data_IF_323826115151
#
_entry.id   IF_323826115151
#
_cell.length_a   1.000
_cell.length_b   1.000
_cell.length_c   1.000
_cell.angle_alpha   90.00
_cell.angle_beta   90.00
_cell.angle_gamma   90.00
#
_symmetry.space_group_name_H-M   'P 1'
#
loop_
_entity.id
_entity.type
_entity.pdbx_description
1 polymer ?
#
# COMPACT_ATOMS: atom_id res chain seq x y z
N UNK A 1 26.82 18.18 3.58
CA UNK A 1 27.43 17.49 2.58
C UNK A 1 27.23 18.47 1.05
N UNK A 2 26.21 18.35 0.79
CA UNK A 2 26.01 18.95 -0.48
C UNK A 2 26.04 20.02 -0.66
N UNK A 3 26.35 21.52 0.16
CA UNK A 3 26.78 22.64 -0.13
C UNK A 3 28.23 22.74 0.60
N UNK A 4 28.75 21.64 0.51
CA UNK A 4 30.56 21.74 0.95
C UNK A 4 30.75 21.12 -0.59
N UNK A 5 30.18 20.38 -1.13
CA UNK A 5 30.65 19.39 -2.70
C UNK A 5 30.27 20.79 -3.47
N UNK A 6 29.08 21.74 -3.69
CA UNK A 6 28.99 22.70 -4.56
C UNK A 6 30.14 24.03 -4.25
N UNK A 7 30.70 24.10 -2.79
CA UNK A 7 31.22 25.14 -3.09
C UNK A 7 32.74 24.80 -3.65
N UNK A 8 33.17 23.32 -3.30
CA UNK A 8 34.05 23.08 -3.82
C UNK A 8 34.54 23.00 -5.22
N UNK A 9 33.14 22.78 -6.11
CA UNK A 9 33.13 23.10 -7.59
C UNK A 9 33.15 23.94 -8.19
N UNK A 10 33.08 25.04 -7.43
CA UNK A 10 32.95 26.63 -8.08
C UNK A 10 33.88 27.09 -7.40
N UNK A 11 34.93 26.58 -6.10
CA UNK A 11 36.16 27.02 -5.74
C UNK A 11 37.34 26.66 -7.21
N UNK A 12 37.10 25.25 -7.41
CA UNK A 12 37.90 24.67 -8.40
C UNK A 12 37.49 25.09 -9.74
N UNK A 13 36.43 25.20 -10.25
CA UNK A 13 35.93 26.30 -11.61
C UNK A 13 36.89 27.40 -11.69
N UNK A 14 36.94 28.42 -10.84
CA UNK A 14 37.41 29.81 -10.64
C UNK A 14 39.10 29.36 -10.44
N UNK A 15 39.70 28.67 -9.53
CA UNK A 15 40.79 27.98 -9.64
C UNK A 15 41.54 28.08 -10.62
N UNK A 16 41.02 26.98 -11.49
CA UNK A 16 41.45 26.15 -12.87
C UNK A 16 41.13 27.59 -13.88
N UNK A 17 40.04 28.73 -13.93
CA UNK A 17 39.99 29.39 -14.98
C UNK A 17 40.99 30.79 -14.65
N UNK A 18 41.37 30.80 -13.43
CA UNK A 18 42.95 31.89 -13.36
C UNK A 18 44.05 30.90 -14.06
N UNK A 19 44.27 30.25 -13.49
CA UNK A 19 45.60 28.99 -14.03
C UNK A 19 45.64 29.30 -15.81
N UNK A 20 44.58 28.50 -16.49
CA UNK A 20 44.46 29.26 -17.31
C UNK A 20 44.73 30.41 -18.43
N UNK A 21 43.89 31.31 -17.43
CA UNK A 21 44.39 32.57 -17.72
C UNK A 21 46.02 33.51 -17.51
N UNK A 22 46.52 32.35 -16.60
CA UNK A 22 47.72 32.84 -16.16
C UNK A 22 48.49 32.47 -17.46
N UNK A 23 48.31 31.22 -17.84
CA UNK A 23 49.29 30.17 -18.55
C UNK A 23 49.40 30.99 -19.84
N UNK A 24 47.72 31.16 -20.33
CA UNK A 24 47.65 31.68 -21.78
C UNK A 24 48.82 33.42 -21.77
N UNK A 25 48.70 34.16 -20.72
CA UNK A 25 49.49 34.53 -21.36
C UNK A 25 50.92 34.72 -21.31
N UNK A 26 51.52 34.02 -20.27
CA UNK A 26 52.64 33.43 -20.56
C UNK A 26 53.01 32.82 -22.12
N UNK A 27 52.24 31.75 -22.62
CA UNK A 27 51.98 31.32 -23.57
C UNK A 27 52.42 32.63 -24.86
N UNK A 28 51.49 33.41 -24.75
CA UNK A 28 51.59 34.91 -25.54
C UNK A 28 52.65 35.55 -25.70
N UNK A 29 53.49 35.29 -24.38
CA UNK A 29 55.05 35.70 -23.84
C UNK A 29 56.16 34.67 -24.60
N UNK A 30 55.76 33.83 -25.09
CA UNK A 30 56.45 32.38 -25.48
C UNK A 30 57.29 32.06 -24.42
N UNK A 31 57.21 32.68 -23.04
CA UNK A 31 57.48 32.00 -22.00
C UNK A 31 57.20 30.50 -21.99
N UNK A 32 55.78 29.60 -22.35
CA UNK A 32 55.40 28.32 -22.18
C UNK A 32 55.50 28.25 -23.24
N UNK A 33 55.16 26.82 -23.59
CA UNK A 33 54.47 25.91 -24.49
C UNK A 33 52.81 25.32 -24.04
N UNK A 34 51.97 25.45 -24.92
CA UNK A 34 50.59 25.12 -25.05
C UNK A 34 50.21 23.66 -24.17
N UNK A 35 51.40 22.67 -24.23
CA UNK A 35 51.19 21.34 -23.39
C UNK A 35 50.83 21.93 -21.99
N UNK A 36 51.60 22.87 -21.17
CA UNK A 36 51.13 23.04 -20.12
C UNK A 36 49.98 23.07 -19.95
N UNK A 37 49.18 23.46 -20.42
CA UNK A 37 47.40 23.59 -20.37
C UNK A 37 47.09 22.47 -19.84
N UNK A 38 47.46 21.02 -20.65
CA UNK A 38 47.02 19.77 -21.07
C UNK A 38 46.93 19.03 -19.38
N UNK A 39 48.59 19.61 -18.73
CA UNK A 39 48.65 18.96 -17.60
C UNK A 39 47.75 19.38 -16.38
N UNK A 40 47.50 21.07 -16.80
CA UNK A 40 46.55 21.80 -15.80
C UNK A 40 45.07 21.01 -15.86
N UNK A 41 44.42 20.44 -16.94
CA UNK A 41 43.20 19.54 -16.54
C UNK A 41 43.57 18.33 -16.38
N UNK A 42 44.53 17.76 -16.27
CA UNK A 42 44.68 16.48 -15.68
C UNK A 42 45.18 16.29 -14.31
N UNK A 43 45.11 17.34 -13.82
CA UNK A 43 45.39 17.69 -12.16
C UNK A 43 44.88 17.23 -11.34
N UNK A 44 44.62 16.27 -10.31
CA UNK A 44 43.69 15.86 -9.29
C UNK A 44 42.96 16.75 -8.55
N UNK A 45 43.39 17.66 -8.20
CA UNK A 45 42.77 18.85 -7.84
C UNK A 45 41.74 19.34 -8.46
N UNK A 46 41.35 19.04 -9.68
CA UNK A 46 40.09 19.21 -10.83
C UNK A 46 39.13 18.34 -10.89
N UNK A 47 39.35 16.73 -9.84
CA UNK A 47 38.64 15.79 -10.23
C UNK A 47 37.56 15.79 -10.29
N UNK A 48 36.87 16.99 -9.14
CA UNK A 48 35.31 17.58 -8.83
C UNK A 48 35.16 17.64 -9.98
N UNK A 49 35.42 18.24 -11.14
CA UNK A 49 35.22 19.33 -12.58
C UNK A 49 35.05 17.61 -13.68
N UNK A 50 35.20 16.73 -13.26
CA UNK A 50 35.63 15.56 -14.33
C UNK A 50 33.54 15.41 -14.23
N UNK A 51 33.42 14.72 -15.29
CA UNK A 51 32.34 14.63 -16.16
C UNK A 51 31.07 13.58 -15.14
N UNK A 52 32.14 12.50 -14.43
CA UNK A 52 31.32 11.84 -12.98
C UNK A 52 30.90 12.54 -12.22
N UNK A 53 31.35 13.15 -11.69
CA UNK A 53 31.56 13.68 -10.61
C UNK A 53 30.10 15.00 -10.72
N UNK A 54 30.40 15.96 -11.79
CA UNK A 54 28.88 16.63 -11.95
C UNK A 54 27.76 15.86 -12.10
N UNK A 55 27.95 14.48 -13.02
CA UNK A 55 26.82 13.62 -13.14
C UNK A 55 26.00 13.67 -12.03
N UNK A 56 27.22 12.51 -10.99
CA UNK A 56 26.71 12.24 -9.63
C UNK A 56 26.19 13.64 -8.67
N UNK A 57 26.84 14.68 -8.71
CA UNK A 57 25.71 15.57 -8.19
C UNK A 57 24.47 16.14 -8.94
N UNK A 58 24.18 16.18 -10.34
CA UNK A 58 23.22 16.72 -10.83
C UNK A 58 22.10 15.05 -10.20
N UNK A 59 22.68 13.72 -10.32
CA UNK A 59 21.95 12.58 -9.69
C UNK A 59 21.14 12.90 -8.57
N UNK A 60 22.08 13.57 -7.36
CA UNK A 60 21.77 13.81 -5.97
C UNK A 60 20.58 15.10 -6.05
N UNK A 61 20.74 16.03 -7.17
CA UNK A 61 19.91 17.34 -7.02
C UNK A 61 18.61 16.40 -7.51
N UNK A 62 18.50 16.08 -8.22
CA UNK A 62 17.40 15.24 -8.94
C UNK A 62 16.42 14.08 -7.96
N UNK A 63 17.24 13.51 -7.36
CA UNK A 63 16.73 12.60 -6.54
C UNK A 63 15.83 13.57 -5.48
N UNK A 64 16.83 14.76 -4.81
CA UNK A 64 16.25 15.78 -3.55
C UNK A 64 15.25 16.70 -4.34
N UNK A 65 15.08 16.91 -5.69
CA UNK A 65 13.99 17.34 -6.18
C UNK A 65 12.77 16.27 -6.40
N UNK A 66 12.84 15.44 -6.88
CA UNK A 66 11.49 14.47 -6.70
C UNK A 66 11.37 13.85 -5.51
N UNK A 67 12.31 14.38 -4.61
CA UNK A 67 11.55 14.14 -2.73
C UNK A 67 10.58 14.72 -2.60
N UNK A 68 11.23 16.36 -2.94
CA UNK A 68 10.08 17.62 -2.77
C UNK A 68 9.14 17.70 -3.41
N UNK A 69 8.87 16.94 -4.70
CA UNK A 69 7.64 17.14 -5.25
C UNK A 69 6.78 15.91 -4.43
N UNK A 70 7.55 14.94 -4.22
CA UNK A 70 6.80 14.05 -3.75
C UNK A 70 6.47 14.33 -2.39
N UNK A 71 6.76 15.32 -1.07
CA UNK A 71 6.45 15.44 -0.27
C UNK A 71 5.17 16.69 -0.02
N UNK A 72 5.16 17.70 -1.24
CA UNK A 72 4.25 18.61 -1.86
C UNK A 72 2.78 17.61 -2.27
N UNK A 73 2.89 16.35 -2.83
CA UNK A 73 1.42 15.90 -3.34
C UNK A 73 1.18 14.73 -2.19
N UNK A 74 2.02 14.29 -1.07
CA UNK A 74 1.46 14.20 0.07
C UNK A 74 0.70 14.90 0.88
N UNK A 75 1.56 15.98 1.17
CA UNK A 75 0.09 17.54 1.40
C UNK A 75 -1.18 17.51 1.20
N UNK A 76 -0.85 17.74 -0.31
CA UNK A 76 -2.37 17.62 -1.23
C UNK A 76 -2.90 16.73 -0.58
N UNK A 77 -2.48 15.89 -0.83
CA UNK A 77 -3.88 14.55 -0.32
C UNK A 77 -3.92 14.75 1.41
N UNK A 78 -3.08 15.52 1.96
CA UNK A 78 -3.47 15.93 3.38
C UNK A 78 -2.34 14.76 4.52
N UNK A 79 -1.91 14.27 3.28
CA UNK A 79 -0.94 12.94 4.54
C UNK A 79 0.29 13.56 5.08
N UNK A 80 0.22 13.06 6.46
CA UNK A 80 0.97 14.02 7.52
C UNK A 80 2.53 13.32 7.09
N UNK A 81 4.08 13.75 6.51
CA UNK A 81 5.36 13.49 7.01
C UNK A 81 6.00 13.41 7.96
N UNK A 82 6.85 12.31 8.50
CA UNK A 82 8.09 12.32 9.71
C UNK A 82 9.00 11.60 8.51
N UNK A 83 10.24 11.55 8.71
CA UNK A 83 11.62 11.22 8.87
C UNK A 83 11.84 10.36 10.35
N UNK A 84 11.94 8.97 9.57
CA UNK A 84 12.07 8.05 11.13
C UNK A 84 13.47 8.69 11.75
N UNK A 85 14.81 9.43 10.93
CA UNK A 85 15.58 9.71 11.74
C UNK A 85 15.31 11.23 12.45
N UNK A 86 14.78 11.94 12.31
CA UNK A 86 13.99 13.16 13.05
C UNK A 86 13.33 12.75 14.15
N UNK A 87 13.00 11.38 14.89
CA UNK A 87 11.95 10.97 15.75
C UNK A 87 13.31 10.72 16.97
N UNK A 88 12.80 11.79 17.95
CA UNK A 88 13.98 11.71 19.01
C UNK A 88 13.44 10.96 20.38
N UNK A 89 14.64 10.06 20.45
CA UNK A 89 14.53 9.25 22.06
C UNK A 89 15.45 10.00 23.44
N UNK A 90 15.44 10.51 24.11
CA UNK A 90 16.41 10.71 24.91
C UNK A 90 17.69 10.88 25.25
N UNK A 91 18.50 11.59 24.10
CA UNK A 91 19.94 11.78 24.13
C UNK A 91 20.70 9.85 23.16
N UNK A 92 19.68 9.26 22.79
CA UNK A 92 20.06 7.77 21.72
C UNK A 92 19.89 8.09 20.36
N UNK A 93 20.60 7.79 19.57
CA UNK A 93 20.81 7.34 18.31
C UNK A 93 19.71 6.43 17.63
N UNK A 94 18.73 6.48 17.64
CA UNK A 94 17.63 5.40 17.26
C UNK A 94 18.34 4.18 15.98
N UNK A 95 18.37 3.49 15.94
CA UNK A 95 19.24 2.50 15.13
C UNK A 95 18.42 1.07 14.76
N UNK A 96 17.20 1.53 15.77
CA UNK A 96 16.06 0.20 14.88
C UNK A 96 15.03 0.39 14.78
N UNK A 97 14.16 -0.32 14.16
CA UNK A 97 13.15 0.07 13.89
C UNK A 97 11.76 -0.06 14.69
N UNK A 98 11.96 -0.91 15.49
CA UNK A 98 11.29 -1.41 17.10
C UNK A 98 11.49 0.06 18.17
N UNK A 99 12.49 1.02 18.13
CA UNK A 99 12.72 2.03 18.75
C UNK A 99 11.91 3.10 18.21
N UNK A 100 11.66 3.51 17.15
CA UNK A 100 10.80 4.03 16.39
C UNK A 100 9.44 4.06 16.60
N UNK A 101 9.27 2.36 16.23
CA UNK A 101 7.51 1.69 16.65
C UNK A 101 7.19 2.44 18.03
N UNK A 102 8.12 2.10 19.10
CA UNK A 102 8.19 2.10 20.41
C UNK A 102 7.64 3.74 20.59
N UNK A 103 8.29 4.64 20.25
CA UNK A 103 8.06 5.64 20.13
C UNK A 103 6.79 6.83 19.67
N UNK A 104 6.50 6.07 18.02
CA UNK A 104 5.14 6.26 17.73
C UNK A 104 4.09 5.68 17.93
N UNK A 105 4.06 4.49 18.64
CA UNK A 105 3.32 4.26 19.59
C UNK A 105 2.53 5.07 20.74
N UNK A 106 3.68 5.10 21.30
CA UNK A 106 3.45 6.38 22.75
C UNK A 106 3.36 7.45 21.97
N UNK A 107 2.99 8.15 21.36
CA UNK A 107 2.62 9.28 20.63
C UNK A 107 1.80 9.41 19.99
N UNK A 108 1.22 8.72 19.69
CA UNK A 108 -0.04 8.57 18.60
C UNK A 108 -0.93 7.29 19.46
N UNK A 109 -0.46 6.87 20.42
CA UNK A 109 -1.73 5.33 20.81
C UNK A 109 -2.98 6.26 21.31
N UNK A 110 -2.82 7.07 21.48
CA UNK A 110 -4.88 8.19 21.67
C UNK A 110 -5.28 8.47 20.26
N UNK A 111 -4.57 8.61 19.66
CA UNK A 111 -4.81 9.34 18.61
C UNK A 111 -5.20 8.60 17.09
N UNK A 112 -6.78 8.91 16.23
CA UNK A 112 -7.08 8.56 14.98
C UNK A 112 -6.29 7.97 14.32
N UNK A 113 -5.20 7.83 14.18
CA UNK A 113 -3.93 7.50 13.32
C UNK A 113 -3.52 6.13 12.26
N UNK A 114 -2.87 6.54 10.90
CA UNK A 114 -2.53 5.50 10.33
C UNK A 114 -1.21 5.96 10.26
N UNK A 115 -0.66 4.99 10.72
CA UNK A 115 1.37 5.26 10.05
C UNK A 115 1.75 3.87 9.21
N UNK A 116 2.28 4.95 7.83
CA UNK A 116 2.41 3.76 6.74
C UNK A 116 3.93 4.18 6.69
N UNK A 117 4.61 3.00 6.83
CA UNK A 117 5.84 3.03 6.95
C UNK A 117 6.31 2.50 5.52
N UNK A 118 7.08 3.59 4.88
CA UNK A 118 7.86 2.68 3.82
C UNK A 118 9.53 3.67 3.32
N UNK A 119 10.34 3.37 2.36
CA UNK A 119 11.66 3.88 1.52
C UNK A 119 10.94 4.41 0.28
N UNK A 120 12.19 5.34 0.04
CA UNK A 120 12.16 5.59 -1.57
C UNK A 120 12.43 4.28 -2.55
N UNK A 121 13.85 3.85 -1.63
CA UNK A 121 13.84 2.28 -2.17
C UNK A 121 13.04 1.70 -2.56
N UNK A 122 12.21 1.30 -1.49
CA UNK A 122 11.41 0.22 -1.52
C UNK A 122 10.29 0.78 -2.56
N UNK A 123 9.90 1.97 -2.64
CA UNK A 123 9.01 2.82 -3.66
C UNK A 123 9.36 2.64 -5.05
N UNK A 124 10.90 2.44 -5.29
CA UNK A 124 11.61 1.73 -6.70
C UNK A 124 10.99 0.41 -6.37
N UNK A 125 12.15 -0.02 -5.94
CA UNK A 125 11.47 -1.61 -5.97
C UNK A 125 10.15 -2.35 -6.12
N UNK A 126 9.46 -1.44 -5.57
CA UNK A 126 8.06 -2.21 -5.56
C UNK A 126 6.75 -1.52 -5.85
N UNK A 127 7.14 -0.53 -6.92
CA UNK A 127 6.57 0.77 -7.75
C UNK A 127 4.20 0.21 -7.21
N UNK A 128 4.32 -0.88 -8.53
CA UNK A 128 2.92 -1.38 -8.14
C UNK A 128 2.50 -1.57 -7.06
N UNK A 129 2.87 -2.27 -6.00
CA UNK A 129 2.55 -3.02 -4.34
C UNK A 129 2.35 -0.88 -3.16
N UNK A 130 3.14 -0.51 -3.53
CA UNK A 130 3.41 0.95 -3.21
C UNK A 130 2.32 1.70 -3.76
N UNK A 131 2.30 1.86 -5.20
CA UNK A 131 0.74 2.68 -5.55
C UNK A 131 -0.82 2.00 -5.14
N UNK A 132 -0.71 0.46 -5.12
CA UNK A 132 -1.74 0.70 -4.77
C UNK A 132 -2.59 0.64 -3.08
N UNK A 133 -1.29 0.33 -2.44
CA UNK A 133 -1.29 0.66 -0.99
C UNK A 133 -1.48 2.14 -1.05
N UNK A 134 -0.95 2.95 -1.49
CA UNK A 134 -1.31 4.90 -1.48
C UNK A 134 -2.84 4.80 -1.53
N UNK A 135 -3.23 3.85 -2.48
CA UNK A 135 -4.82 4.23 -2.77
C UNK A 135 -5.66 3.64 -2.08
N UNK A 136 -5.48 2.31 -1.40
CA UNK A 136 -6.09 1.92 -0.64
C UNK A 136 -6.18 2.32 0.80
N UNK A 137 -4.96 3.22 1.49
CA UNK A 137 -4.83 3.91 2.64
C UNK A 137 -5.58 5.41 2.32
N UNK A 138 -5.57 6.11 0.89
CA UNK A 138 -6.66 7.19 0.24
C UNK A 138 -8.32 7.47 0.90
N UNK A 139 -8.49 5.68 0.43
CA UNK A 139 -9.69 5.59 0.54
C UNK A 139 -10.30 5.39 2.49
N UNK A 140 -9.53 5.24 3.37
CA UNK A 140 -9.29 4.94 4.54
C UNK A 140 -9.90 6.56 4.92
N UNK A 141 -9.43 7.32 4.29
CA UNK A 141 -9.30 8.90 5.12
C UNK A 141 -11.21 9.39 5.03
N UNK A 142 -11.64 9.31 6.10
CA UNK A 142 -13.13 10.08 6.22
C UNK A 142 -13.25 11.19 5.86
N UNK A 143 -13.92 11.77 4.92
CA UNK A 143 -14.34 13.14 4.65
C UNK A 143 -15.29 14.33 5.35
N UNK A 144 -15.43 13.25 6.75
CA UNK A 144 -15.67 14.11 7.56
C UNK A 144 -15.41 13.90 9.21
N UNK A 145 -15.37 14.55 9.95
CA UNK A 145 -14.93 14.66 11.47
C UNK A 145 -15.49 13.63 12.23
N UNK A 146 -15.13 12.35 12.57
CA UNK A 146 -13.96 12.94 13.73
C UNK A 146 -12.34 12.22 12.27
N UNK A 147 -11.64 13.07 11.70
CA UNK A 147 -10.88 12.86 10.70
C UNK A 147 -9.83 12.05 10.92
N UNK A 148 -9.76 10.46 10.66
CA UNK A 148 -8.30 9.90 11.02
C UNK A 148 -7.10 10.09 9.75
N UNK A 149 -5.78 10.68 10.47
CA UNK A 149 -5.27 11.19 10.00
C UNK A 149 -4.09 9.67 9.32
N UNK A 150 -3.42 10.33 8.45
CA UNK A 150 -2.22 9.41 7.83
C UNK A 150 -1.41 9.94 7.22
N UNK A 151 -0.16 9.30 8.11
CA UNK A 151 1.19 9.63 8.49
C UNK A 151 2.28 9.00 7.90
N UNK A 152 2.70 9.39 6.67
CA UNK A 152 3.79 8.50 5.92
C UNK A 152 5.25 8.86 6.87
N UNK A 153 5.55 7.62 7.36
CA UNK A 153 6.78 7.69 7.94
C UNK A 153 8.06 6.93 7.29
N UNK A 154 9.01 7.75 6.73
CA UNK A 154 9.68 7.66 5.84
C UNK A 154 11.25 6.86 6.37
N UNK A 155 11.79 5.98 5.79
CA UNK A 155 12.85 5.05 6.76
C UNK A 155 13.78 5.22 5.42
N UNK A 156 13.95 6.02 4.32
CA UNK A 156 14.75 6.15 3.11
C UNK A 156 16.06 6.71 3.86
N UNK A 157 16.79 6.99 5.18
CA UNK A 157 17.89 7.32 4.82
C UNK A 157 18.29 6.63 6.50
N UNK A 158 17.61 5.45 6.70
CA UNK A 158 17.21 4.93 8.44
C UNK A 158 18.45 4.14 8.38
N UNK A 159 19.19 3.81 9.29
CA UNK A 159 20.53 3.14 9.50
C UNK A 159 19.63 1.36 9.46
N UNK A 160 18.91 1.09 9.86
CA UNK A 160 18.28 -0.40 9.61
C UNK A 160 17.26 -0.27 8.06
N UNK A 161 17.13 -1.24 7.69
CA UNK A 161 16.23 -1.18 5.86
C UNK A 161 15.07 -1.86 6.79
N UNK A 162 13.87 -1.24 6.10
CA UNK A 162 12.90 -1.74 5.91
C UNK A 162 12.71 -2.88 5.07
N UNK A 163 12.16 -4.08 5.40
CA UNK A 163 12.01 -5.21 4.14
C UNK A 163 10.74 -5.00 3.86
N UNK A 164 9.39 -4.66 4.40
CA UNK A 164 7.95 -4.67 3.49
C UNK A 164 7.52 -3.35 4.16
N UNK A 165 6.48 -3.10 3.40
CA UNK A 165 5.52 -2.15 3.94
C UNK A 165 5.35 -2.20 5.53
N UNK A 166 5.29 -1.44 6.12
CA UNK A 166 4.54 -1.63 7.87
C UNK A 166 3.16 -0.29 7.60
N UNK A 167 2.25 -1.24 8.47
CA UNK A 167 0.52 -0.19 8.53
C UNK A 167 0.81 -1.18 10.19
N UNK A 168 0.66 0.62 10.67
CA UNK A 168 -0.11 0.64 12.04
C UNK A 168 -1.48 1.82 12.14
N UNK A 169 -2.25 1.10 12.87
CA UNK A 169 -3.68 1.54 13.35
C UNK A 169 -3.79 1.59 14.15
N UNK A 170 -3.72 2.70 14.83
CA UNK A 170 -4.56 2.71 16.36
C UNK A 170 -6.12 3.97 16.35
N UNK A 171 -6.86 3.24 17.07
CA UNK A 171 -7.87 2.84 17.34
C UNK A 171 -8.19 4.36 18.42
N UNK A 172 -8.94 5.24 17.77
CA UNK A 172 -9.61 6.65 18.58
C UNK A 172 -9.60 5.87 20.09
N UNK A 173 -8.55 6.79 21.39
CA UNK A 173 -9.40 6.24 22.25
C UNK A 173 -11.07 7.23 22.99
N UNK A 174 -11.62 7.08 22.77
CA UNK A 174 -12.77 7.91 23.10
C UNK A 174 -12.95 6.72 24.81
N UNK A 175 -12.76 7.27 25.48
CA UNK A 175 -12.86 6.80 27.41
C UNK A 175 -14.95 6.95 27.17
N UNK A 176 -14.74 5.57 27.59
CA UNK A 176 -16.05 4.37 27.89
C UNK A 176 -16.75 5.47 29.26
N UNK A 177 -17.32 6.49 29.09
CA UNK A 177 -18.20 6.66 30.19
C UNK A 177 -19.79 7.37 29.50
N UNK A 178 -20.26 7.32 27.59
CA UNK A 178 -21.34 7.42 27.59
C UNK A 178 -21.60 6.44 27.18
N UNK A 179 -22.54 5.38 27.09
CA UNK A 179 -23.34 4.75 26.60
C UNK A 179 -24.01 5.46 24.80
N UNK A 180 -23.72 4.64 23.84
CA UNK A 180 -23.44 5.46 22.26
C UNK A 180 -22.51 7.09 21.76
N UNK A 181 -22.12 6.88 20.97
CA UNK A 181 -21.94 6.21 19.61
C UNK A 181 -21.20 5.77 19.27
N UNK A 182 -20.92 4.26 18.90
CA UNK A 182 -20.01 3.82 17.95
C UNK A 182 -21.13 4.40 16.73
N UNK A 183 -19.68 5.02 15.51
CA UNK A 183 -20.34 5.40 14.17
C UNK A 183 -21.24 4.37 13.49
N UNK A 184 -22.41 4.51 13.21
CA UNK A 184 -23.03 2.88 12.47
C UNK A 184 -22.63 2.22 11.78
N UNK A 185 -22.21 0.84 12.02
CA UNK A 185 -21.29 -0.07 10.92
C UNK A 185 -21.79 0.48 9.51
N UNK A 186 -20.87 0.70 8.60
CA UNK A 186 -21.11 1.15 7.00
C UNK A 186 -21.90 -0.37 7.11
N UNK A 187 -23.01 -0.12 6.32
CA UNK A 187 -23.64 -1.86 5.75
C UNK A 187 -23.65 -1.58 4.35
N UNK A 188 -23.15 -2.54 3.43
CA UNK A 188 -23.86 -2.53 2.22
C UNK A 188 -24.25 -3.94 1.87
N UNK A 189 -25.32 -2.93 1.08
CA UNK A 189 -26.35 -3.88 0.93
C UNK A 189 -26.19 -4.37 -0.44
N UNK A 190 -26.48 -5.60 -1.10
CA UNK A 190 -26.06 -6.35 -2.60
C UNK A 190 -27.48 -7.09 -2.74
N UNK A 191 -27.86 -6.54 -3.62
CA UNK A 191 -29.29 -7.74 -4.28
C UNK A 191 -28.79 -7.78 -5.09
N UNK A 192 -28.95 -9.98 -5.17
CA UNK A 192 -28.42 -10.27 -6.20
C UNK A 192 -29.94 -10.46 -7.33
N UNK A 193 -29.23 -10.45 -8.14
CA UNK A 193 -30.89 -10.61 -9.06
C UNK A 193 -30.29 -11.50 -10.50
N UNK A 194 -31.23 -12.33 -11.12
CA UNK A 194 -31.23 -13.40 -11.97
C UNK A 194 -31.84 -14.26 -11.90
N UNK A 195 -32.06 -15.28 -13.43
CA UNK A 195 -32.73 -16.18 -13.11
C UNK A 195 -32.30 -17.49 -12.38
N UNK A 196 -33.54 -18.52 -12.32
CA UNK A 196 -33.31 -19.54 -11.40
C UNK A 196 -31.84 -20.50 -11.98
N UNK A 197 -31.10 -21.05 -11.11
CA UNK A 197 -29.85 -21.84 -11.66
C UNK A 197 -28.74 -20.57 -11.91
N UNK A 198 -28.76 -19.59 -11.98
CA UNK A 198 -27.62 -18.96 -12.65
C UNK A 198 -26.84 -18.80 -11.54
N UNK A 199 -27.08 -19.81 -10.05
CA UNK A 199 -25.89 -19.75 -9.32
C UNK A 199 -25.99 -18.42 -8.10
N UNK A 200 -26.82 -17.57 -7.68
CA UNK A 200 -26.82 -16.30 -6.63
C UNK A 200 -26.28 -17.64 -5.16
N UNK A 201 -27.09 -18.67 -5.13
CA UNK A 201 -26.81 -19.32 -3.69
C UNK A 201 -25.38 -19.45 -4.15
N UNK A 202 -25.00 -20.21 -4.81
CA UNK A 202 -23.91 -21.16 -4.81
C UNK A 202 -22.98 -19.98 -4.63
N UNK A 203 -22.84 -18.82 -5.03
CA UNK A 203 -21.90 -17.26 -5.07
C UNK A 203 -22.05 -17.27 -3.41
N UNK A 204 -23.36 -17.19 -2.74
CA UNK A 204 -22.94 -16.92 -1.53
C UNK A 204 -22.29 -17.79 -0.29
N UNK A 205 -22.33 -18.92 -1.18
CA UNK A 205 -21.84 -20.45 -0.33
C UNK A 205 -20.59 -20.12 -0.63
N UNK A 206 -20.15 -20.41 -2.01
CA UNK A 206 -18.57 -19.52 -2.29
C UNK A 206 -18.14 -18.33 -1.51
N UNK A 207 -18.77 -17.55 -1.26
CA UNK A 207 -18.18 -16.07 -0.91
C UNK A 207 -17.94 -16.68 0.99
N UNK A 208 -18.76 -17.15 1.42
CA UNK A 208 -18.48 -17.56 2.64
C UNK A 208 -17.17 -18.49 2.97
N UNK A 209 -16.91 -19.61 2.27
CA UNK A 209 -15.70 -20.50 2.29
C UNK A 209 -14.70 -19.54 1.62
N UNK A 210 -14.91 -18.35 1.13
CA UNK A 210 -13.32 -17.56 0.61
C UNK A 210 -12.93 -16.55 2.18
N UNK A 211 -14.03 -16.28 2.20
CA UNK A 211 -13.90 -15.71 3.70
C UNK A 211 -13.15 -16.65 5.02
N UNK A 212 -13.20 -18.08 4.83
CA UNK A 212 -12.70 -18.71 5.91
C UNK A 212 -11.22 -18.96 5.47
N UNK A 213 -11.15 -19.36 4.39
CA UNK A 213 -9.82 -19.86 3.81
C UNK A 213 -9.03 -19.38 2.93
N UNK A 214 -7.46 -19.05 3.36
CA UNK A 214 -6.54 -18.39 2.74
C UNK A 214 -6.09 -18.85 1.54
N UNK A 215 -6.21 -20.30 1.20
CA UNK A 215 -6.11 -20.98 0.11
C UNK A 215 -6.39 -21.84 -0.51
N UNK A 216 -6.66 -22.17 -1.47
CA UNK A 216 -7.88 -23.03 -2.01
C UNK A 216 -7.18 -24.34 -1.67
N UNK A 217 -6.20 -24.75 -1.72
CA UNK A 217 -5.60 -25.95 -0.65
C UNK A 217 -6.08 -26.54 0.65
N UNK A 218 -6.11 -25.13 1.12
CA UNK A 218 -6.71 -25.50 2.43
C UNK A 218 -8.22 -25.75 2.43
N UNK A 219 -9.14 -25.37 1.56
CA UNK A 219 -10.26 -25.34 1.50
C UNK A 219 -10.71 -26.53 0.72
N UNK A 220 -10.11 -27.23 0.17
CA UNK A 220 -9.88 -28.89 -0.59
C UNK A 220 -9.73 -29.67 1.20
N UNK A 221 -8.81 -29.21 2.24
CA UNK A 221 -8.72 -30.34 3.07
C UNK A 221 -9.41 -29.99 3.79
N UNK A 222 -10.22 -28.38 4.02
CA UNK A 222 -10.91 -28.57 5.28
C UNK A 222 -12.14 -28.67 4.90
N UNK A 223 -13.46 -28.62 6.06
CA UNK A 223 -14.81 -28.47 5.70
C UNK A 223 -15.63 -27.46 5.57
N UNK A 224 -16.06 -27.51 4.03
CA UNK A 224 -16.69 -26.36 3.96
C UNK A 224 -17.91 -25.39 4.38
N UNK A 225 -17.95 -24.43 4.71
CA UNK A 225 -18.91 -23.88 5.46
C UNK A 225 -20.11 -23.53 4.33
N UNK A 226 -21.28 -24.08 4.41
CA UNK A 226 -22.59 -24.18 3.78
C UNK A 226 -23.36 -23.74 4.65
N UNK A 227 -24.03 -22.53 4.28
CA UNK A 227 -25.35 -21.38 4.52
C UNK A 227 -26.06 -21.43 3.67
N UNK A 228 -26.45 -21.67 2.72
CA UNK A 228 -27.44 -22.37 1.82
C UNK A 228 -27.40 -24.03 1.25
N UNK A 229 -28.46 -24.45 1.26
CA UNK A 229 -28.41 -26.25 0.87
C UNK A 229 -27.91 -26.37 -0.04
N UNK A 230 -27.25 -26.89 -1.29
CA UNK A 230 -27.15 -27.32 -2.62
C UNK A 230 -27.05 -28.28 -2.51
N UNK A 231 -27.81 -28.81 -4.35
CA UNK A 231 -28.06 -30.35 -4.76
C UNK A 231 -27.81 -29.72 -5.97
N UNK A 232 -26.56 -30.39 -7.16
CA UNK A 232 -26.37 -30.64 -8.23
C UNK A 232 -25.86 -32.06 -8.68
N UNK A 233 -26.51 -32.24 -9.91
CA UNK A 233 -25.47 -33.11 -10.56
C UNK A 233 -24.10 -32.63 -10.91
N UNK A 234 -23.30 -33.62 -10.83
CA UNK A 234 -22.08 -33.79 -11.46
C UNK A 234 -21.83 -35.02 -12.59
N UNK A 235 -21.43 -34.86 -13.42
CA UNK A 235 -20.94 -36.31 -14.79
C UNK A 235 -19.63 -36.66 -14.81
N UNK A 236 -19.17 -37.76 -14.26
CA UNK A 236 -17.41 -38.30 -13.71
C UNK A 236 -17.43 -39.51 -14.78
N UNK A 237 -16.40 -39.44 -15.47
CA UNK A 237 -15.41 -39.93 -15.99
C UNK A 237 -16.17 -40.18 -17.37
N UNK A 238 -15.20 -41.20 -18.41
CA UNK A 238 -15.78 -41.45 -19.64
C UNK A 238 -17.01 -41.53 -19.89
N UNK A 239 -17.53 -42.55 -18.60
CA UNK A 239 -18.89 -43.55 -19.24
C UNK A 239 -20.22 -42.52 -18.63
N UNK A 240 -19.51 -41.57 -18.39
CA UNK A 240 -21.17 -40.43 -18.11
C UNK A 240 -21.81 -40.97 -16.54
N UNK A 241 -20.93 -41.55 -15.74
CA UNK A 241 -21.80 -41.65 -14.48
C UNK A 241 -22.00 -40.10 -13.28
N UNK A 242 -23.89 -40.13 -13.57
CA UNK A 242 -24.09 -39.36 -12.82
C UNK A 242 -24.20 -39.28 -11.22
N UNK A 243 -23.51 -38.39 -10.60
CA UNK A 243 -23.59 -37.92 -9.05
C UNK A 243 -24.33 -37.33 -8.67
N UNK A 244 -25.27 -37.25 -7.73
CA UNK A 244 -26.25 -35.84 -7.08
C UNK A 244 -25.14 -35.72 -5.54
N UNK A 245 -24.36 -34.23 -5.86
CA UNK A 245 -23.52 -33.82 -5.08
C UNK A 245 -24.69 -32.88 -3.98
N UNK A 246 -25.09 -33.17 -2.47
CA UNK A 246 -25.65 -32.39 -1.64
C UNK A 246 -24.83 -31.76 -0.58
N UNK A 247 -25.14 -30.94 -0.36
CA UNK A 247 -24.36 -30.11 0.85
C UNK A 247 -25.29 -29.47 1.35
N UNK A 248 -24.86 -29.47 2.91
CA UNK A 248 -25.99 -29.06 3.85
C UNK A 248 -27.55 -29.27 4.23
N UNK A 249 -28.22 -29.03 4.82
CA UNK A 249 -29.45 -29.45 5.74
C UNK A 249 -30.38 -29.11 5.33
N UNK A 250 -31.43 -30.02 5.19
CA UNK A 250 -32.89 -29.22 4.21
C UNK A 250 -33.12 -27.66 5.15
N UNK A 251 -33.50 -26.81 4.02
CA UNK A 251 -34.02 -25.58 4.33
C UNK A 251 -35.33 -25.34 3.53
N UNK A 252 -36.23 -24.93 4.45
CA UNK A 252 -37.67 -24.73 4.08
C UNK A 252 -37.72 -23.61 2.80
N UNK A 253 -36.91 -22.55 2.61
CA UNK A 253 -36.54 -21.85 1.82
C UNK A 253 -36.13 -22.02 0.42
N UNK A 254 -36.31 -23.31 0.32
CA UNK A 254 -35.25 -23.76 -1.00
C UNK A 254 -36.02 -25.01 -1.40
N UNK A 255 -36.28 -25.20 -2.76
CA UNK A 255 -37.50 -26.02 -3.54
C UNK A 255 -36.24 -27.49 -4.11
N UNK A 256 -35.95 -28.30 -3.55
CA UNK A 256 -35.12 -29.25 -4.18
C UNK A 256 -36.21 -30.31 -5.32
N UNK A 257 -36.92 -30.15 -5.16
CA UNK A 257 -37.66 -30.93 -6.58
C UNK A 257 -37.41 -31.04 -7.69
N UNK A 258 -36.65 -30.03 -8.32
CA UNK A 258 -35.71 -30.10 -9.95
C UNK A 258 -34.50 -29.73 -9.10
N UNK A 259 -33.64 -31.47 -9.89
CA UNK A 259 -32.55 -31.29 -9.82
C UNK A 259 -31.48 -30.69 -10.59
N UNK A 260 -30.55 -29.71 -9.88
CA UNK A 260 -29.90 -28.63 -10.65
C UNK A 260 -30.23 -27.49 -10.08
N UNK A 261 -31.17 -27.15 -9.15
CA UNK A 261 -31.37 -25.77 -9.15
C UNK A 261 -31.35 -25.81 -7.64
N UNK A 262 -30.48 -24.85 -7.08
CA UNK A 262 -31.25 -23.82 -5.59
C UNK A 262 -31.90 -23.33 -6.31
N UNK A 263 -33.55 -23.50 -5.21
CA UNK A 263 -34.59 -22.38 -6.05
C UNK A 263 -35.15 -21.81 -4.58
N UNK A 264 -34.76 -20.66 -4.55
CA UNK A 264 -34.65 -19.54 -3.20
C UNK A 264 -35.85 -19.52 -3.23
N UNK A 265 -37.06 -19.51 -2.23
CA UNK A 265 -38.84 -19.15 -2.58
C UNK A 265 -38.92 -17.69 -1.48
N UNK A 266 -37.77 -17.42 -1.18
CA UNK A 266 -37.64 -15.86 -0.18
C UNK A 266 -36.87 -15.29 -0.23
N UNK A 267 -36.98 -14.00 -0.25
CA UNK A 267 -35.88 -13.25 -0.35
C UNK A 267 -35.36 -13.10 1.28
N UNK A 268 -33.89 -13.86 1.33
CA UNK A 268 -33.49 -14.18 2.62
C UNK A 268 -31.95 -13.44 2.34
N UNK A 269 -31.26 -12.23 3.64
CA UNK A 269 -30.21 -11.68 4.01
C UNK A 269 -29.09 -12.22 4.71
N UNK A 270 -28.15 -12.35 4.15
CA UNK A 270 -26.97 -13.12 4.99
C UNK A 270 -25.70 -11.48 4.68
N UNK A 271 -25.60 -11.70 6.29
CA UNK A 271 -24.78 -10.53 7.03
C UNK A 271 -23.36 -11.21 7.32
N UNK A 272 -22.33 -10.55 6.66
CA UNK A 272 -21.13 -11.00 6.88
C UNK A 272 -19.80 -9.64 7.20
N UNK A 273 -19.50 -9.56 8.92
CA UNK A 273 -18.94 -9.16 9.46
C UNK A 273 -17.31 -8.90 8.85
N UNK A 274 -17.44 -8.01 8.03
CA UNK A 274 -16.21 -8.29 7.07
C UNK A 274 -14.34 -7.29 8.17
N UNK A 275 -14.85 -7.01 8.75
CA UNK A 275 -14.11 -6.02 10.12
C UNK A 275 -15.23 -4.88 11.26
N UNK A 276 -14.59 -4.91 12.18
CA UNK A 276 -15.15 -4.18 12.92
C UNK A 276 -16.16 -2.97 12.67
N UNK A 277 -15.91 -2.75 11.68
CA UNK A 277 -16.77 -1.84 10.88
C UNK A 277 -17.75 -1.37 9.86
N UNK A 278 -17.29 -2.68 8.31
CA UNK A 278 -17.80 -2.93 7.78
C UNK A 278 -18.56 -4.56 7.67
N UNK A 279 -20.20 -4.16 7.26
CA UNK A 279 -21.02 -5.12 6.98
C UNK A 279 -21.83 -5.36 5.81
N UNK A 280 -21.49 -6.26 5.48
CA UNK A 280 -21.83 -6.99 3.72
C UNK A 280 -23.14 -7.21 4.12
N UNK A 281 -24.44 -6.90 3.80
CA UNK A 281 -25.69 -7.66 3.80
C UNK A 281 -25.50 -8.19 2.08
N UNK A 282 -25.94 -9.73 1.97
CA UNK A 282 -26.03 -10.17 0.35
C UNK A 282 -27.61 -10.88 0.87
N UNK A 283 -28.26 -10.00 -0.51
CA UNK A 283 -29.72 -10.70 -0.40
C UNK A 283 -29.88 -10.99 -1.64
N UNK A 284 -30.22 -12.70 -1.15
CA UNK A 284 -30.27 -13.42 -1.96
C UNK A 284 -31.98 -13.27 -2.72
N UNK A 285 -32.44 -13.86 -3.60
CA UNK A 285 -33.89 -13.21 -4.22
C UNK A 285 -34.11 -14.91 -5.06
N UNK A 286 -35.22 -14.95 -5.42
CA UNK A 286 -35.96 -15.69 -6.24
C UNK A 286 -35.77 -15.59 -7.85
N UNK A 287 -35.36 -16.39 -8.14
CA UNK A 287 -35.37 -16.30 -9.88
C UNK A 287 -36.19 -15.39 -10.38
N UNK A 288 -35.64 -14.45 -11.25
CA UNK A 288 -36.61 -13.71 -12.30
C UNK A 288 -37.36 -14.45 -13.48
N UNK A 289 -38.69 -14.38 -13.08
CA UNK A 289 -39.87 -14.91 -14.00
C UNK A 289 -40.33 -16.29 -12.76
N UNK A 290 -39.40 -16.88 -12.31
CA UNK A 290 -39.86 -18.14 -11.30
C UNK A 290 -41.68 -17.36 -10.29
N UNK A 291 -42.47 -17.90 -10.68
CA UNK A 291 -43.55 -17.79 -10.19
C UNK A 291 -43.93 -18.70 -8.61
N UNK A 292 -42.53 -19.41 -8.23
CA UNK A 292 -43.13 -20.29 -7.23
C UNK A 292 -42.49 -18.95 -5.77
N UNK A 293 -42.18 -18.10 -5.97
CA UNK A 293 -41.03 -17.15 -5.42
C UNK A 293 -41.84 -15.81 -5.14
#
# INVERSE_FOLDING_TARGET
DLQQQYRSVLVSQNNLLECFREEVVNIRRQCQRSIVLNNILKNQRYECLAKTEMENFQNIIQQLLNKSKFLETLNEDQIQYINANDIRSNKKILTTISDVDTILERTYFNDNVILWYSSDNMKLEREDEWRQTYQELLLELPRCEPRRKLIYVDFSDFEQKLEYFKIVRFPSTIHNDDKSTSLPPIEINVLLMGETGVGKSTFINAFVNYLKFEKLQQAEQGEPIVLIPVSFLITIGEHFNEFIVKFGDVDQNENYEQQGQSVTQQCKSYVFNLNDRLCLRLIDTPGIGDTRG
#
